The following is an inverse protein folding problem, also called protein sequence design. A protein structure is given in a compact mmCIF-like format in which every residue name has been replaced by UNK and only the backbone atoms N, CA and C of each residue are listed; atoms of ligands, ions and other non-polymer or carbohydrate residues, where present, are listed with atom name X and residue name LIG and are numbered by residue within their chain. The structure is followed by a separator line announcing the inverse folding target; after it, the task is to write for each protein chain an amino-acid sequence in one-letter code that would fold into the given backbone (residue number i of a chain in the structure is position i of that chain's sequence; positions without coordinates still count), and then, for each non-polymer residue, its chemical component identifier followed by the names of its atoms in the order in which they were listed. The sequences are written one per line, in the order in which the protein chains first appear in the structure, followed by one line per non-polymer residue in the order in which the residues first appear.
data_IF_351867630211
#
_entry.id   IF_351867630211
#
_cell.length_a   1.000
_cell.length_b   1.000
_cell.length_c   1.000
_cell.angle_alpha   90.00
_cell.angle_beta   90.00
_cell.angle_gamma   90.00
#
_symmetry.space_group_name_H-M   'P 1'
#
loop_
_entity.id
_entity.type
_entity.pdbx_description
1 polymer ?
#
# COMPACT_ATOMS: atom_id res chain seq x y z
N UNK A 1 -12.22 -34.35 -18.36
CA UNK A 1 -13.49 -34.33 -19.23
C UNK A 1 -13.09 -33.66 -20.36
N UNK A 2 -12.07 -34.69 -21.19
CA UNK A 2 -12.02 -34.65 -22.75
C UNK A 2 -12.35 -36.31 -22.99
N UNK A 3 -12.01 -37.10 -21.92
CA UNK A 3 -11.90 -38.22 -22.04
C UNK A 3 -13.67 -38.92 -22.03
N UNK A 4 -14.24 -38.52 -22.05
CA UNK A 4 -15.98 -39.04 -21.39
C UNK A 4 -16.97 -38.16 -22.40
N UNK A 5 -16.44 -37.82 -23.44
CA UNK A 5 -17.35 -37.60 -24.41
C UNK A 5 -17.06 -38.33 -25.99
N UNK A 6 -15.98 -39.05 -25.96
CA UNK A 6 -15.68 -39.93 -26.73
C UNK A 6 -16.41 -41.19 -27.39
N UNK A 7 -16.68 -41.58 -25.61
CA UNK A 7 -17.12 -42.94 -25.96
C UNK A 7 -18.84 -42.66 -26.06
N UNK A 8 -19.24 -41.25 -25.68
CA UNK A 8 -20.68 -41.49 -25.94
C UNK A 8 -21.28 -41.79 -27.51
N UNK A 9 -20.39 -41.08 -28.49
CA UNK A 9 -20.44 -41.19 -29.95
C UNK A 9 -20.15 -42.36 -30.35
N UNK A 10 -19.48 -43.12 -30.06
CA UNK A 10 -19.57 -44.79 -30.33
C UNK A 10 -20.37 -45.66 -30.11
N UNK A 11 -20.92 -45.38 -28.76
CA UNK A 11 -22.57 -46.02 -28.77
C UNK A 11 -23.53 -45.58 -29.27
N UNK A 12 -23.59 -44.57 -29.74
CA UNK A 12 -24.97 -44.26 -30.90
C UNK A 12 -24.47 -45.00 -32.43
N UNK A 13 -24.02 -44.74 -33.15
CA UNK A 13 -23.88 -45.27 -34.17
C UNK A 13 -23.81 -46.99 -34.42
N UNK A 14 -23.71 -47.45 -33.50
CA UNK A 14 -24.45 -49.48 -34.00
C UNK A 14 -25.52 -50.03 -33.87
N UNK A 15 -26.85 -49.18 -34.32
CA UNK A 15 -28.30 -49.70 -33.79
C UNK A 15 -28.80 -49.14 -35.39
N UNK A 16 -28.83 -48.65 -36.18
CA UNK A 16 -29.20 -48.01 -37.32
C UNK A 16 -28.41 -48.42 -38.95
N UNK A 17 -27.87 -49.02 -39.41
CA UNK A 17 -27.76 -49.30 -40.58
C UNK A 17 -26.78 -51.23 -41.40
N UNK A 18 -27.51 -51.36 -42.17
CA UNK A 18 -27.25 -52.30 -42.55
C UNK A 18 -25.46 -52.76 -43.22
N UNK A 19 -25.05 -54.06 -43.45
CA UNK A 19 -23.62 -54.15 -43.29
C UNK A 19 -22.66 -53.49 -44.94
N UNK A 20 -23.55 -53.42 -45.53
CA UNK A 20 -22.48 -53.50 -46.70
C UNK A 20 -22.03 -52.00 -47.73
N UNK A 21 -22.64 -50.50 -47.11
CA UNK A 21 -21.86 -49.40 -47.75
C UNK A 21 -22.03 -48.82 -46.56
N UNK A 22 -21.25 -49.11 -45.43
CA UNK A 22 -21.14 -48.23 -43.84
C UNK A 22 -19.45 -47.51 -44.39
N UNK A 23 -18.53 -48.27 -45.22
CA UNK A 23 -17.14 -48.28 -45.08
C UNK A 23 -17.14 -46.44 -45.99
N UNK A 24 -17.19 -46.64 -47.09
CA UNK A 24 -17.31 -45.87 -48.31
C UNK A 24 -18.48 -44.62 -48.01
N UNK A 25 -19.32 -44.56 -47.10
CA UNK A 25 -20.02 -42.84 -46.89
C UNK A 25 -19.37 -42.67 -45.21
N UNK A 26 -19.23 -43.20 -44.95
CA UNK A 26 -18.14 -42.68 -43.59
C UNK A 26 -16.85 -42.11 -43.57
N UNK A 27 -15.79 -42.46 -44.96
CA UNK A 27 -14.95 -42.16 -45.14
C UNK A 27 -15.10 -40.73 -46.43
N UNK A 28 -16.23 -40.43 -46.93
CA UNK A 28 -16.59 -39.10 -47.40
C UNK A 28 -17.23 -38.24 -46.84
N UNK A 29 -17.82 -38.54 -45.69
CA UNK A 29 -18.51 -37.48 -44.66
C UNK A 29 -16.95 -36.93 -44.13
N UNK A 30 -16.07 -37.90 -43.44
CA UNK A 30 -15.10 -37.48 -42.60
C UNK A 30 -13.59 -36.71 -43.63
N UNK A 31 -13.87 -36.95 -44.81
CA UNK A 31 -13.19 -36.15 -45.31
C UNK A 31 -13.82 -34.79 -45.96
N UNK A 32 -14.88 -34.72 -46.19
CA UNK A 32 -15.76 -33.16 -46.16
C UNK A 32 -15.63 -32.43 -44.69
N UNK A 33 -15.61 -32.62 -44.04
CA UNK A 33 -15.77 -32.58 -42.70
C UNK A 33 -14.57 -31.97 -42.48
N UNK A 34 -13.28 -32.49 -42.67
CA UNK A 34 -11.84 -32.32 -42.60
C UNK A 34 -11.29 -31.51 -43.51
N UNK A 35 -11.65 -31.13 -44.70
CA UNK A 35 -11.72 -29.89 -45.56
C UNK A 35 -12.79 -28.87 -45.29
N UNK A 36 -13.34 -28.46 -44.77
CA UNK A 36 -14.05 -27.76 -44.39
C UNK A 36 -13.29 -26.91 -43.16
N UNK A 37 -12.98 -27.67 -42.25
CA UNK A 37 -11.77 -27.75 -41.61
C UNK A 37 -10.46 -26.55 -41.38
N UNK A 38 -9.72 -27.17 -42.24
CA UNK A 38 -8.13 -26.60 -43.10
C UNK A 38 -8.83 -25.35 -43.49
N UNK A 39 -9.66 -25.07 -44.10
CA UNK A 39 -10.31 -23.82 -44.58
C UNK A 39 -10.45 -22.48 -43.36
N UNK A 40 -11.33 -23.17 -42.39
CA UNK A 40 -11.49 -22.17 -41.23
C UNK A 40 -10.17 -21.60 -40.53
N UNK A 41 -8.99 -22.83 -40.42
CA UNK A 41 -7.78 -22.76 -39.90
C UNK A 41 -6.60 -21.96 -40.81
N UNK A 42 -7.01 -22.38 -42.07
CA UNK A 42 -6.39 -20.83 -42.73
C UNK A 42 -6.65 -19.67 -43.00
N UNK A 43 -7.91 -19.43 -42.87
CA UNK A 43 -8.35 -17.95 -42.89
C UNK A 43 -8.01 -17.33 -41.56
N UNK A 44 -7.79 -18.28 -40.47
CA UNK A 44 -8.02 -17.67 -39.44
C UNK A 44 -6.25 -17.66 -38.53
N UNK A 45 -5.29 -18.36 -39.30
CA UNK A 45 -3.83 -18.06 -39.50
C UNK A 45 -3.71 -16.39 -40.38
N UNK A 46 -4.30 -16.54 -41.67
CA UNK A 46 -4.02 -14.88 -42.43
C UNK A 46 -4.66 -13.85 -41.28
N UNK A 47 -5.39 -14.26 -40.46
CA UNK A 47 -6.03 -13.16 -39.83
C UNK A 47 -5.08 -13.16 -38.55
N UNK A 48 -4.75 -14.18 -37.96
CA UNK A 48 -3.99 -13.75 -37.10
C UNK A 48 -2.78 -13.74 -37.41
N UNK A 49 -1.49 -14.05 -38.61
CA UNK A 49 -0.78 -13.21 -38.51
C UNK A 49 -0.54 -11.96 -39.27
N UNK A 50 -1.92 -11.09 -39.65
CA UNK A 50 -2.27 -10.16 -39.73
C UNK A 50 -2.48 -8.86 -38.41
N UNK A 51 -3.14 -9.53 -37.59
CA UNK A 51 -3.36 -9.03 -36.44
C UNK A 51 -2.33 -8.91 -35.28
N UNK A 52 -1.21 -10.04 -35.22
CA UNK A 52 -0.44 -9.78 -34.07
C UNK A 52 1.01 -8.69 -34.03
N UNK A 53 1.23 -8.20 -35.53
CA UNK A 53 1.96 -7.37 -35.63
C UNK A 53 1.47 -5.87 -35.57
N UNK A 54 0.00 -5.77 -35.63
CA UNK A 54 -0.68 -4.81 -35.25
C UNK A 54 -1.11 -4.73 -33.90
N UNK A 55 -0.69 -5.87 -33.08
CA UNK A 55 -0.93 -5.97 -31.67
C UNK A 55 0.38 -5.41 -30.95
N UNK A 56 1.70 -5.99 -31.34
CA UNK A 56 3.06 -5.84 -30.74
C UNK A 56 2.80 -4.09 -30.99
N UNK A 57 2.78 -3.86 -32.23
CA UNK A 57 2.71 -2.45 -32.23
C UNK A 57 2.17 -1.24 -31.35
N UNK A 58 0.46 -1.64 -30.87
CA UNK A 58 0.06 -1.19 -30.02
C UNK A 58 0.37 -1.69 -28.87
N UNK A 59 0.82 -2.44 -28.39
CA UNK A 59 1.19 -2.73 -26.70
C UNK A 59 2.70 -2.23 -26.48
N UNK A 60 3.48 -1.72 -27.92
CA UNK A 60 4.72 -0.91 -27.77
C UNK A 60 4.55 0.57 -27.54
N UNK A 61 3.33 1.03 -28.23
CA UNK A 61 3.33 2.25 -27.93
C UNK A 61 2.70 2.51 -26.62
N UNK A 62 2.20 1.41 -26.06
CA UNK A 62 1.37 1.54 -24.58
C UNK A 62 2.36 1.67 -23.75
N UNK A 63 3.21 0.51 -23.74
CA UNK A 63 4.88 0.49 -23.23
C UNK A 63 5.91 1.87 -23.15
N UNK A 64 5.77 2.62 -24.05
CA UNK A 64 6.18 3.71 -24.53
C UNK A 64 5.23 5.22 -23.15
N UNK A 65 4.00 5.09 -22.95
CA UNK A 65 3.32 6.26 -22.94
C UNK A 65 3.54 5.82 -21.10
N UNK A 66 4.13 4.50 -20.64
CA UNK A 66 3.91 4.27 -19.31
C UNK A 66 2.96 3.82 -18.41
N UNK A 67 2.19 3.64 -19.39
CA UNK A 67 0.61 3.39 -18.92
C UNK A 67 0.81 1.58 -17.82
N UNK A 68 1.44 1.49 -18.16
CA UNK A 68 2.03 -0.23 -17.85
C UNK A 68 3.32 0.16 -16.40
N UNK A 69 3.75 1.19 -16.12
CA UNK A 69 4.46 1.53 -15.13
C UNK A 69 3.68 1.58 -13.84
N UNK A 70 3.29 0.45 -12.91
CA UNK A 70 2.76 0.31 -11.66
C UNK A 70 3.77 1.04 -11.09
N UNK A 71 5.00 2.04 -11.03
CA UNK A 71 5.77 2.52 -10.13
C UNK A 71 4.93 3.40 -9.11
N UNK A 72 5.56 3.16 -8.51
CA UNK A 72 5.26 4.14 -6.94
C UNK A 72 5.59 5.55 -7.36
N UNK A 73 5.00 6.95 -7.79
CA UNK A 73 5.47 8.09 -8.01
C UNK A 73 5.78 8.74 -7.08
N UNK A 74 7.12 8.91 -6.83
CA UNK A 74 7.83 9.31 -5.63
C UNK A 74 9.03 10.44 -6.10
N UNK A 75 7.83 11.43 -6.43
CA UNK A 75 8.23 12.58 -6.74
C UNK A 75 9.27 13.45 -5.33
N UNK A 76 10.69 13.54 -5.94
CA UNK A 76 11.29 14.63 -5.13
C UNK A 76 11.66 16.13 -5.97
N UNK A 77 10.90 17.03 -5.19
CA UNK A 77 11.62 18.20 -5.31
C UNK A 77 12.66 18.74 -4.52
N UNK A 78 13.61 19.21 -5.17
CA UNK A 78 14.95 19.72 -4.10
C UNK A 78 14.91 21.12 -4.92
N UNK A 79 15.38 21.98 -3.84
CA UNK A 79 15.15 23.49 -3.98
C UNK A 79 16.93 23.72 -4.48
N UNK A 80 18.01 22.69 -3.80
CA UNK A 80 19.17 22.73 -3.78
C UNK A 80 20.46 21.48 -3.50
N UNK A 81 21.03 21.44 -4.22
CA UNK A 81 21.87 19.87 -4.06
C UNK A 81 22.97 21.03 -3.54
N UNK A 82 24.13 20.78 -2.45
CA UNK A 82 25.16 20.97 -2.21
C UNK A 82 25.88 19.46 -2.40
N UNK A 83 26.78 19.40 -3.12
CA UNK A 83 27.73 17.91 -2.66
C UNK A 83 28.93 18.46 -1.74
N UNK A 84 29.17 17.36 -0.82
CA UNK A 84 30.31 18.25 0.10
C UNK A 84 31.19 16.96 -0.30
N UNK A 85 32.65 16.99 -0.65
CA UNK A 85 33.49 16.04 -0.75
C UNK A 85 33.68 14.54 0.13
N UNK A 86 33.08 14.59 1.23
CA UNK A 86 32.46 13.37 1.40
C UNK A 86 31.51 12.61 0.62
N UNK A 87 31.04 12.04 -0.06
CA UNK A 87 30.21 11.58 -0.96
C UNK A 87 28.20 11.48 -0.19
N UNK A 88 28.25 12.48 1.09
CA UNK A 88 27.11 12.85 1.67
C UNK A 88 26.07 13.67 0.89
N UNK A 89 25.17 13.47 0.28
CA UNK A 89 24.31 14.04 -0.37
C UNK A 89 23.66 14.41 -0.02
N UNK A 90 23.98 16.50 0.39
CA UNK A 90 22.72 17.57 1.41
C UNK A 90 21.92 17.78 0.68
N UNK A 91 20.50 17.57 1.07
CA UNK A 91 19.41 18.84 -0.05
C UNK A 91 19.28 19.57 1.39
N UNK A 92 18.88 20.74 0.65
CA UNK A 92 17.48 21.73 1.19
C UNK A 92 16.90 21.85 1.03
N UNK A 93 15.43 21.73 2.06
CA UNK A 93 14.30 22.32 1.56
C UNK A 93 13.76 20.50 0.61
N UNK A 94 13.94 19.93 1.28
CA UNK A 94 13.61 18.32 0.82
C UNK A 94 12.79 18.25 1.14
N UNK A 95 11.42 17.85 -0.14
CA UNK A 95 10.29 17.08 -0.19
C UNK A 95 9.66 16.02 -0.72
N UNK A 96 9.82 14.83 0.33
CA UNK A 96 9.37 13.08 -0.50
C UNK A 96 7.91 13.26 0.08
N UNK A 97 7.69 12.99 -1.24
CA UNK A 97 5.77 12.35 -1.48
C UNK A 97 5.57 10.97 -1.48
N UNK A 98 4.41 10.01 -1.25
CA UNK A 98 4.28 9.08 -1.56
C UNK A 98 2.78 8.52 -1.51
N UNK A 99 2.02 7.75 -1.47
CA UNK A 99 1.02 6.53 -1.06
C UNK A 99 0.70 5.78 0.10
N UNK A 100 0.13 5.93 0.78
CA UNK A 100 -0.20 4.90 1.59
C UNK A 100 -0.58 3.28 1.13
N UNK A 101 -0.07 2.19 1.67
CA UNK A 101 -1.33 0.85 0.61
C UNK A 101 -2.68 1.52 0.35
N UNK A 102 -3.58 2.16 1.37
CA UNK A 102 -4.75 2.49 1.08
C UNK A 102 -4.87 3.36 0.17
N UNK A 103 -4.39 4.39 -0.33
CA UNK A 103 -3.52 4.95 -1.82
C UNK A 103 -3.98 6.61 -0.99
N UNK A 104 -4.03 7.06 0.37
CA UNK A 104 -3.90 8.29 0.54
C UNK A 104 -2.55 8.27 0.61
N UNK A 105 -2.46 9.82 -0.01
CA UNK A 105 -0.77 10.65 -0.05
C UNK A 105 -0.04 11.14 1.23
N UNK A 106 0.83 11.34 1.03
CA UNK A 106 1.36 11.60 2.85
C UNK A 106 2.73 12.17 1.85
N UNK A 107 2.80 13.80 2.68
CA UNK A 107 3.99 14.23 2.65
C UNK A 107 4.62 14.87 3.71
N UNK A 108 6.38 13.97 3.40
CA UNK A 108 7.01 14.88 4.29
C UNK A 108 8.49 15.86 3.36
N UNK A 109 8.60 17.16 4.29
CA UNK A 109 9.31 17.85 4.25
C UNK A 109 10.29 18.26 4.93
N UNK A 110 11.74 18.86 4.88
CA UNK A 110 12.75 19.00 5.74
C UNK A 110 13.59 20.11 5.38
N UNK A 111 13.93 20.85 6.65
CA UNK A 111 14.47 21.97 6.10
C UNK A 111 15.93 21.58 5.47
N UNK A 112 16.47 20.50 5.92
CA UNK A 112 17.63 19.76 5.38
C UNK A 112 17.67 18.28 5.75
N UNK A 113 17.88 17.77 4.69
CA UNK A 113 18.03 16.02 4.35
C UNK A 113 19.50 15.59 4.21
N UNK A 114 19.75 14.19 4.72
CA UNK A 114 21.17 13.64 4.46
C UNK A 114 21.15 12.14 4.00
N UNK A 115 21.21 12.03 2.65
CA UNK A 115 20.72 10.66 2.64
C UNK A 115 22.56 9.59 3.11
N UNK A 116 22.06 8.76 3.46
CA UNK A 116 23.30 7.86 3.44
C UNK A 116 23.55 7.38 2.80
N UNK A 117 25.39 7.47 2.11
CA UNK A 117 25.59 6.98 1.22
C UNK A 117 25.98 5.24 1.02
N UNK A 118 25.24 4.28 2.00
CA UNK A 118 25.41 3.28 1.69
C UNK A 118 24.46 2.28 1.41
N UNK A 119 23.22 3.05 0.54
CA UNK A 119 22.43 2.45 -0.04
C UNK A 119 21.54 2.22 0.50
N UNK A 120 21.73 2.16 1.94
CA UNK A 120 20.44 1.74 3.34
C UNK A 120 18.74 2.57 2.56
N UNK A 121 18.76 3.47 2.30
CA UNK A 121 17.70 4.53 1.80
C UNK A 121 17.27 5.56 3.11
N UNK A 122 17.68 5.42 3.69
CA UNK A 122 18.01 6.54 5.32
C UNK A 122 18.06 7.41 4.89
N UNK A 123 17.21 8.44 5.25
CA UNK A 123 17.46 9.83 5.09
C UNK A 123 17.27 10.52 6.69
N UNK A 124 18.34 11.41 6.94
CA UNK A 124 18.25 11.97 8.29
C UNK A 124 17.99 13.67 8.38
N UNK A 125 16.85 13.76 8.61
CA UNK A 125 16.42 14.93 8.53
C UNK A 125 16.46 15.96 9.85
N UNK A 126 16.37 17.26 9.30
CA UNK A 126 16.64 18.34 9.94
C UNK A 126 15.10 19.42 10.09
N UNK A 127 14.19 19.36 11.40
CA UNK A 127 13.32 20.30 11.33
C UNK A 127 12.36 19.61 10.23
N UNK A 128 11.89 18.00 10.27
CA UNK A 128 10.78 17.69 9.55
C UNK A 128 9.48 18.13 9.49
N UNK A 129 8.97 17.41 8.58
CA UNK A 129 7.38 18.57 9.16
C UNK A 129 6.19 17.06 8.35
N UNK A 130 5.41 16.38 8.51
CA UNK A 130 4.80 15.53 8.17
C UNK A 130 3.41 15.54 7.67
N UNK A 131 2.76 15.18 6.34
CA UNK A 131 1.81 15.56 6.22
C UNK A 131 1.00 14.00 5.87
N UNK A 132 -0.04 13.64 7.10
CA UNK A 132 -0.77 12.07 6.28
C UNK A 132 -2.07 12.51 5.79
N UNK A 133 -2.81 12.16 5.41
CA UNK A 133 -4.05 12.10 5.00
C UNK A 133 -4.53 10.19 5.37
N UNK A 134 -5.07 10.61 6.68
CA UNK A 134 -6.11 9.59 7.04
C UNK A 134 -7.21 9.37 6.06
N UNK A 135 -7.73 7.92 6.24
CA UNK A 135 -8.64 6.90 6.14
C UNK A 135 -10.05 7.85 5.89
N UNK A 136 -10.24 8.23 6.52
CA UNK A 136 -11.85 9.25 6.67
C UNK A 136 -11.12 10.40 6.06
N UNK A 137 -10.00 10.69 5.49
CA UNK A 137 -9.77 12.07 4.58
C UNK A 137 -9.08 13.23 5.68
N UNK A 138 -9.04 12.93 6.99
CA UNK A 138 -8.77 13.79 7.94
C UNK A 138 -7.35 14.17 7.77
N UNK A 139 -6.81 15.46 7.79
CA UNK A 139 -4.97 15.20 7.83
C UNK A 139 -4.40 15.42 9.18
N UNK A 140 -3.21 14.96 9.25
CA UNK A 140 -2.80 15.02 10.24
C UNK A 140 -1.40 15.17 9.95
N UNK A 141 -0.90 16.29 10.51
CA UNK A 141 0.27 16.81 10.61
C UNK A 141 1.28 16.74 11.99
N UNK A 142 2.50 16.13 11.83
CA UNK A 142 3.09 15.68 12.40
C UNK A 142 4.28 16.91 11.98
N UNK A 143 5.52 17.37 13.19
CA UNK A 143 6.80 18.06 13.49
C UNK A 143 7.35 17.44 14.24
N UNK A 144 8.80 18.17 14.47
CA UNK A 144 10.19 17.87 15.46
C UNK A 144 11.22 18.46 14.91
N UNK A 145 11.98 18.21 15.55
CA UNK A 145 13.72 18.64 15.73
C UNK A 145 14.32 17.96 14.78
N UNK A 146 14.19 16.57 14.92
CA UNK A 146 15.23 15.69 14.17
C UNK A 146 14.13 14.73 13.37
N UNK A 147 14.59 14.10 12.57
CA UNK A 147 13.78 13.00 11.92
C UNK A 147 14.51 11.48 11.37
N UNK A 148 13.88 10.55 11.02
CA UNK A 148 15.39 9.78 10.31
C UNK A 148 13.83 8.95 8.91
N UNK A 149 13.66 8.87 8.11
CA UNK A 149 12.80 8.43 7.05
C UNK A 149 14.02 7.32 6.61
N UNK A 150 12.98 6.06 7.11
CA UNK A 150 14.05 4.46 6.01
C UNK A 150 12.76 4.66 4.59
N UNK A 151 13.32 4.78 3.10
CA UNK A 151 12.62 4.82 2.36
C UNK A 151 12.18 3.26 1.50
N UNK A 152 13.16 2.30 2.39
CA UNK A 152 12.84 1.24 1.79
C UNK A 152 11.68 0.45 2.56
N UNK A 153 11.46 0.48 3.90
CA UNK A 153 10.65 0.44 4.58
C UNK A 153 9.20 1.54 4.79
N UNK A 154 9.36 2.60 4.53
CA UNK A 154 8.19 3.43 4.36
C UNK A 154 8.33 3.66 6.56
N UNK A 155 8.98 3.84 7.18
CA UNK A 155 9.44 4.01 8.27
C UNK A 155 9.99 5.54 8.61
N UNK A 156 9.15 6.18 9.57
CA UNK A 156 9.32 7.91 10.11
C UNK A 156 9.74 7.71 11.29
N UNK A 157 10.74 7.83 11.92
CA UNK A 157 10.95 8.49 13.51
C UNK A 157 11.66 9.42 13.72
N UNK A 158 10.65 10.20 14.67
CA UNK A 158 11.14 11.03 14.84
C UNK A 158 11.15 11.89 16.61
N UNK A 159 12.13 12.43 16.32
CA UNK A 159 12.65 12.89 18.09
C UNK A 159 12.74 14.20 18.22
N UNK A 160 13.04 14.70 19.42
CA UNK A 160 13.17 16.05 20.26
C UNK A 160 11.71 17.46 20.00
N UNK A 161 10.97 17.10 21.13
CA UNK A 161 9.60 18.53 20.79
C UNK A 161 8.43 17.81 19.19
N UNK A 162 8.28 16.15 19.75
CA UNK A 162 7.09 15.91 18.58
C UNK A 162 5.90 16.24 19.08
N UNK A 163 5.09 16.94 17.71
CA UNK A 163 3.88 17.35 18.01
C UNK A 163 3.11 16.60 16.56
N UNK A 164 1.91 16.32 17.49
CA UNK A 164 1.09 15.72 16.37
C UNK A 164 -0.42 16.62 16.10
N UNK A 165 -0.76 17.06 15.42
CA UNK A 165 -2.13 17.57 15.38
C UNK A 165 -2.58 17.14 14.23
N UNK A 166 -4.37 17.53 14.48
CA UNK A 166 -5.26 16.59 13.87
C UNK A 166 -6.06 17.94 13.83
N UNK A 167 -6.50 19.18 13.20
CA UNK A 167 -7.42 20.42 12.88
C UNK A 167 -8.82 19.86 13.37
N UNK A 168 -9.12 19.12 11.88
CA UNK A 168 -10.33 18.94 12.04
C UNK A 168 -10.98 18.41 13.44
N UNK A 169 -10.46 17.60 14.22
CA UNK A 169 -10.83 16.96 15.90
C UNK A 169 -10.16 18.18 16.74
N UNK A 170 -9.64 19.25 16.77
CA UNK A 170 -8.86 20.36 17.53
C UNK A 170 -7.88 19.07 18.29
N UNK A 171 -7.37 17.56 18.00
CA UNK A 171 -6.24 17.06 18.72
C UNK A 171 -5.06 17.18 18.53
N UNK A 172 -4.16 17.73 19.54
CA UNK A 172 -2.73 17.81 19.74
C UNK A 172 -2.34 16.69 20.71
N UNK A 173 -1.29 15.99 20.17
CA UNK A 173 -0.18 15.11 21.33
C UNK A 173 1.30 15.87 20.86
N UNK A 174 1.80 15.48 22.22
CA UNK A 174 2.94 15.98 22.54
C UNK A 174 3.58 14.78 23.18
N UNK A 175 4.96 14.60 22.27
CA UNK A 175 6.03 13.40 22.94
C UNK A 175 7.12 13.67 22.78
N UNK A 176 8.22 13.07 23.12
CA UNK A 176 10.30 13.09 22.82
C UNK A 176 9.93 12.37 21.07
N UNK A 177 9.80 11.29 21.28
CA UNK A 177 10.14 10.67 20.19
C UNK A 177 8.82 9.69 19.74
N UNK A 178 9.13 9.80 18.37
CA UNK A 178 7.47 9.01 17.93
C UNK A 178 7.72 7.92 16.26
N UNK A 179 7.17 6.58 16.17
CA UNK A 179 7.81 6.06 15.39
C UNK A 179 6.41 5.64 14.54
N UNK A 180 6.31 6.63 13.10
CA UNK A 180 5.29 5.97 12.06
C UNK A 180 5.73 5.10 11.18
N UNK A 181 4.82 3.89 11.01
CA UNK A 181 5.22 2.54 9.77
C UNK A 181 3.96 3.39 8.83
N UNK A 182 4.38 4.20 8.00
CA UNK A 182 3.22 4.71 6.84
C UNK A 182 2.61 3.75 6.00
N UNK A 183 3.51 2.08 5.69
CA UNK A 183 2.61 1.32 5.82
C UNK A 183 1.59 0.55 5.70
N UNK A 184 2.29 -0.07 7.67
CA UNK A 184 1.42 -0.69 8.11
C UNK A 184 0.39 0.41 8.58
N UNK A 185 0.17 2.07 8.71
CA UNK A 185 -1.12 3.06 9.04
C UNK A 185 -1.11 2.74 10.68
N UNK A 186 0.72 2.26 11.34
CA UNK A 186 0.59 2.69 12.62
C UNK A 186 1.56 3.75 13.02
N UNK A 187 1.45 4.28 14.56
CA UNK A 187 1.99 4.89 15.09
C UNK A 187 2.39 4.26 16.30
N UNK A 188 4.06 5.13 17.11
CA UNK A 188 4.14 4.01 18.30
C UNK A 188 4.84 5.17 19.14
N UNK A 189 4.77 5.54 20.25
CA UNK A 189 5.62 6.15 21.10
C UNK A 189 5.94 5.38 22.41
N UNK A 190 7.00 4.94 22.89
CA UNK A 190 7.37 4.42 24.30
C UNK A 190 7.87 5.37 24.97
N UNK A 191 7.78 6.85 24.85
CA UNK A 191 7.95 7.27 25.59
C UNK A 191 6.59 8.38 26.17
N UNK A 192 6.53 8.89 27.62
CA UNK A 192 5.30 10.13 27.58
C UNK A 192 4.95 10.33 26.71
N UNK A 193 3.13 10.36 26.84
CA UNK A 193 2.61 11.27 25.77
C UNK A 193 1.30 11.99 26.39
N UNK A 194 0.86 13.44 25.65
CA UNK A 194 0.17 14.34 26.08
C UNK A 194 -0.68 14.27 25.02
N UNK A 195 -1.89 13.77 25.30
CA UNK A 195 -3.00 13.74 23.93
C UNK A 195 -4.17 15.44 24.99
N UNK A 196 -4.26 16.25 23.94
CA UNK A 196 -5.27 17.03 24.59
C UNK A 196 -6.07 17.63 22.92
N UNK A 197 -7.60 17.45 23.12
CA UNK A 197 -8.78 17.79 22.39
C UNK A 197 -9.40 19.04 23.30
N UNK A 198 -10.57 19.51 22.94
CA UNK A 198 -11.25 20.81 23.56
C UNK A 198 -11.83 20.05 24.79
N UNK A 199 -12.16 18.97 25.34
CA UNK A 199 -12.41 18.74 26.15
C UNK A 199 -12.00 17.47 27.37
N UNK A 200 -11.08 17.17 26.45
CA UNK A 200 -10.10 16.22 27.32
C UNK A 200 -8.45 15.73 27.44
N UNK A 201 -8.09 15.67 28.24
CA UNK A 201 -6.51 15.74 28.08
C UNK A 201 -6.03 13.89 28.72
N UNK A 202 -5.63 13.70 28.39
CA UNK A 202 -4.91 12.05 28.53
C UNK A 202 -3.36 12.17 28.75
N UNK A 203 -2.45 12.02 29.49
CA UNK A 203 -1.08 11.56 29.92
C UNK A 203 -1.13 10.04 30.11
N UNK A 204 -0.11 9.80 29.28
CA UNK A 204 0.24 8.10 29.43
C UNK A 204 2.03 7.79 29.10
N UNK A 205 2.20 6.64 29.58
CA UNK A 205 3.55 6.51 29.81
C UNK A 205 3.71 6.21 28.00
N UNK A 206 3.18 5.76 27.47
CA UNK A 206 3.01 5.10 25.85
C UNK A 206 1.95 5.16 24.96
N UNK A 207 2.06 5.26 23.98
CA UNK A 207 0.89 5.37 23.12
C UNK A 207 1.00 4.53 21.58
N UNK A 208 0.03 3.48 21.55
CA UNK A 208 0.53 2.90 19.97
C UNK A 208 -1.14 3.17 19.35
N UNK A 209 -1.14 3.59 17.89
CA UNK A 209 -2.03 4.02 17.28
C UNK A 209 -1.92 2.80 15.89
N UNK A 210 -2.87 1.87 15.57
CA UNK A 210 -3.20 1.11 14.78
C UNK A 210 -5.05 1.85 13.70
N UNK A 211 -4.49 0.49 12.86
CA UNK A 211 -5.53 0.79 11.19
C UNK A 211 -5.79 2.13 10.91
N UNK A 212 -4.30 2.94 10.73
CA UNK A 212 -4.75 4.38 10.60
C UNK A 212 -5.68 5.06 11.54
N UNK A 213 -5.56 4.76 12.62
CA UNK A 213 -5.93 6.13 13.87
C UNK A 213 -7.16 5.38 14.47
N UNK A 214 -8.13 4.17 13.69
CA UNK A 214 -8.79 3.54 14.12
C UNK A 214 -8.88 3.35 15.56
N UNK A 215 -7.60 2.78 15.95
CA UNK A 215 -8.06 2.04 17.42
C UNK A 215 -6.27 3.02 17.94
N UNK A 216 -6.54 3.23 19.07
CA UNK A 216 -5.19 3.92 19.76
C UNK A 216 -5.31 2.98 21.45
N UNK A 217 -4.11 2.67 21.36
CA UNK A 217 -4.15 2.42 22.97
C UNK A 217 -2.75 2.91 23.71
N UNK A 218 -3.24 3.53 25.12
CA UNK A 218 -2.28 4.08 25.75
C UNK A 218 -1.90 2.61 26.96
N UNK A 219 -0.59 3.03 26.94
CA UNK A 219 0.24 2.42 28.28
C UNK A 219 0.83 2.94 29.32
N UNK A 220 0.92 1.84 30.45
CA UNK A 220 1.41 2.68 31.50
C UNK A 220 0.50 2.98 32.61
N UNK A 221 1.02 4.60 33.02
CA UNK A 221 0.58 5.38 34.20
C UNK A 221 -0.68 6.22 33.07
N UNK A 222 -2.00 5.32 32.51
CA UNK A 222 -2.70 6.80 31.62
C UNK A 222 -3.98 6.89 33.01
N UNK A 223 -3.55 8.71 32.47
CA UNK A 223 -4.31 9.51 33.66
C UNK A 223 -5.43 10.54 32.46
N UNK A 224 -6.97 10.29 32.19
CA UNK A 224 -7.68 10.73 31.16
C UNK A 224 -8.64 12.11 32.53
N UNK A 225 -8.29 13.59 31.93
CA UNK A 225 -9.10 14.44 32.42
C UNK A 225 -9.96 15.17 31.64
N UNK A 226 -11.64 15.23 31.95
CA UNK A 226 -12.30 15.67 31.43
C UNK A 226 -13.04 17.10 31.94
N UNK A 227 -12.82 18.17 31.37
CA UNK A 227 -13.72 19.58 31.33
C UNK A 227 -14.77 19.55 31.80
N UNK A 228 -15.66 18.71 30.64
CA UNK A 228 -17.05 18.73 31.09
C UNK A 228 -17.64 17.68 31.51
N UNK A 229 -17.78 17.07 32.62
CA UNK A 229 -18.51 16.02 33.04
C UNK A 229 -20.36 15.81 33.19
N UNK A 230 -21.19 17.10 32.36
CA UNK A 230 -22.48 17.16 32.79
C UNK A 230 -22.89 16.15 31.29
N UNK A 231 -22.16 15.49 30.53
CA UNK A 231 -23.06 15.09 29.56
C UNK A 231 -22.09 13.93 29.20
N UNK A 232 -22.40 12.56 29.64
CA UNK A 232 -21.82 11.38 28.62
C UNK A 232 -21.88 9.98 29.99
N UNK A 233 -23.18 9.45 29.01
CA UNK A 233 -22.93 8.02 28.94
C UNK A 233 -21.20 7.65 28.12
N UNK A 234 -20.55 6.49 28.78
CA UNK A 234 -19.38 6.03 28.43
C UNK A 234 -19.42 5.33 26.84
N UNK A 235 -19.32 6.41 25.93
CA UNK A 235 -19.13 5.30 24.47
C UNK A 235 -17.86 5.73 23.65
N UNK A 236 -16.94 4.67 24.47
CA UNK A 236 -15.34 4.20 23.69
C UNK A 236 -14.73 3.06 24.39
N UNK A 237 -14.32 1.79 24.42
CA UNK A 237 -13.57 0.81 25.12
C UNK A 237 -12.15 1.43 24.76
N UNK A 238 -11.39 2.15 26.08
CA UNK A 238 -10.39 2.04 26.30
C UNK A 238 -10.03 0.96 26.99
N UNK A 239 -9.41 0.08 26.01
CA UNK A 239 -8.77 -1.17 26.60
C UNK A 239 -7.34 -0.77 26.96
N UNK A 240 -7.64 -0.69 28.75
CA UNK A 240 -6.26 -0.91 29.52
C UNK A 240 -5.62 -2.45 30.04
N UNK A 241 -4.84 -2.31 29.01
CA UNK A 241 -4.08 -3.83 29.52
C UNK A 241 -3.32 -3.46 30.58
N UNK A 242 -3.72 -4.11 31.65
CA UNK A 242 -2.34 -4.38 32.62
C UNK A 242 -1.57 -5.41 32.30
N UNK A 243 0.03 -4.52 32.42
CA UNK A 243 1.37 -5.56 32.10
C UNK A 243 1.15 -6.73 33.39
N UNK A 244 0.76 -7.75 32.85
CA UNK A 244 1.16 -8.94 33.50
C UNK A 244 2.32 -8.85 34.38
N UNK A 245 3.03 -8.51 35.74
CA UNK A 245 4.52 -9.00 36.65
C UNK A 245 4.23 -10.28 36.69
N UNK A 246 5.17 -11.19 35.75
CA UNK A 246 5.36 -12.40 35.94
C UNK A 246 6.73 -12.38 37.02
N UNK A 247 6.08 -12.77 38.13
CA UNK A 247 6.96 -12.82 39.58
C UNK A 247 7.97 -14.01 39.55
N UNK A 248 8.94 -14.01 39.21
CA UNK A 248 9.86 -15.40 39.17
C UNK A 248 9.93 -16.23 40.64
N UNK A 249 9.40 -17.09 40.62
CA UNK A 249 10.14 -18.09 42.06
C UNK A 249 10.83 -19.14 41.28
#
# INVERSE_FOLDING_TARGET
VQYSERTKLEDECSELVPKNDFMSSCLNLVSKTFQSLRRLLREQWVVTLALTPLAVLFFGQLSWLGLLANGKDVSLEIKEVKRTQSSEVQLTGARYRGLTPAGKPYEITAAKANEAPDGSGRVDMDQPTAILTMRNGSLVNLQSNLGVFNKQTDIVSMSGAVVVTQPDRNLRLDTEALEANLKAGEMRSDVPVQVQDIDRRINADSMQVYDNGARIVFGGAAKMIIKNSNAIAPSSKAVVEPKSNKAKT
#
